data_IF_558545331581
#
_entry.id   IF_558545331581
#
_cell.length_a   1.000
_cell.length_b   1.000
_cell.length_c   1.000
_cell.angle_alpha   90.00
_cell.angle_beta   90.00
_cell.angle_gamma   90.00
#
_symmetry.space_group_name_H-M   'P 1'
#
loop_
_entity.id
_entity.type
_entity.pdbx_description
1 polymer ?
#
# COMPACT_ATOMS: atom_id res chain seq x y z
N UNK A 1 -26.27 -5.41 8.15
CA UNK A 1 -25.81 -5.18 7.50
C UNK A 1 -24.35 -5.36 7.14
N UNK A 2 -23.78 -7.02 8.08
CA UNK A 2 -23.07 -7.68 7.95
C UNK A 2 -22.85 -8.60 6.90
N UNK A 3 -23.37 -9.29 6.10
CA UNK A 3 -23.40 -9.79 4.99
C UNK A 3 -22.56 -9.70 3.96
N UNK A 4 -22.78 -8.18 4.01
CA UNK A 4 -21.00 -8.10 2.27
C UNK A 4 -19.98 -8.64 2.69
N UNK A 5 -19.14 -8.11 4.03
CA UNK A 5 -18.27 -8.71 4.64
C UNK A 5 -18.04 -9.56 4.87
N UNK A 6 -19.45 -10.91 5.29
CA UNK A 6 -18.82 -12.12 5.29
C UNK A 6 -18.87 -13.09 4.26
N UNK A 7 -19.62 -12.63 3.35
CA UNK A 7 -19.64 -12.79 2.21
C UNK A 7 -18.42 -12.38 1.44
N UNK A 8 -17.77 -11.63 1.21
CA UNK A 8 -16.61 -11.23 0.48
C UNK A 8 -15.34 -12.07 1.64
N UNK A 9 -15.71 -12.46 3.11
CA UNK A 9 -14.42 -13.12 3.62
C UNK A 9 -14.68 -14.89 2.81
N UNK A 10 -15.95 -15.28 2.91
CA UNK A 10 -16.04 -16.29 2.27
C UNK A 10 -15.29 -16.35 0.74
N UNK A 11 -15.08 -15.27 -0.07
CA UNK A 11 -14.91 -15.37 -1.53
C UNK A 11 -13.38 -15.22 -1.36
N UNK A 12 -12.97 -14.90 0.21
CA UNK A 12 -11.06 -14.69 0.10
C UNK A 12 -10.78 -13.33 -0.22
N UNK A 13 -12.03 -12.33 0.05
CA UNK A 13 -11.66 -10.91 -0.66
C UNK A 13 -10.96 -10.15 0.17
N UNK A 14 -11.44 -11.01 1.69
CA UNK A 14 -10.80 -10.02 3.12
C UNK A 14 -10.17 -10.54 3.64
N UNK A 15 -9.44 -10.23 3.98
CA UNK A 15 -7.98 -11.37 4.95
C UNK A 15 -7.95 -10.67 6.41
N UNK A 16 -7.35 -11.01 7.62
CA UNK A 16 -6.72 -10.75 8.69
C UNK A 16 -5.32 -11.29 8.47
N UNK A 17 -4.49 -9.75 9.00
CA UNK A 17 -3.17 -10.03 8.88
C UNK A 17 -2.80 -9.03 9.99
N UNK A 18 -1.44 -8.98 10.26
CA UNK A 18 -0.74 -8.42 10.66
C UNK A 18 -0.44 -7.09 10.24
N UNK A 19 -0.36 -5.81 11.14
CA UNK A 19 -0.11 -4.58 9.82
C UNK A 19 0.34 -3.36 10.76
N UNK A 20 1.11 -2.27 10.56
CA UNK A 20 1.31 -1.28 11.08
C UNK A 20 0.19 -0.60 10.89
N UNK A 21 -0.17 0.16 11.94
CA UNK A 21 -1.44 0.68 11.66
C UNK A 21 -1.27 2.38 13.01
N UNK A 22 -1.99 3.22 12.42
CA UNK A 22 -1.87 4.54 12.70
C UNK A 22 -2.99 4.61 14.02
N UNK A 23 -2.29 4.60 15.51
CA UNK A 23 -3.38 4.51 16.46
C UNK A 23 -3.46 6.05 17.08
N UNK A 24 -4.46 5.94 17.36
CA UNK A 24 -5.06 7.28 18.40
C UNK A 24 -4.95 6.58 20.01
N UNK A 25 -4.00 7.21 20.45
CA UNK A 25 -4.04 6.88 22.26
C UNK A 25 -5.40 7.87 22.80
N UNK A 26 -5.84 9.07 22.60
CA UNK A 26 -7.10 9.70 23.45
C UNK A 26 -8.15 8.88 22.94
N UNK A 27 -8.37 8.86 21.53
CA UNK A 27 -9.62 8.23 20.68
C UNK A 27 -9.49 6.80 21.15
N UNK A 28 -8.67 6.04 21.00
CA UNK A 28 -8.12 4.92 21.23
C UNK A 28 -8.87 3.81 20.20
N UNK A 29 -8.27 4.15 19.28
CA UNK A 29 -8.68 3.79 18.05
C UNK A 29 -7.64 3.78 16.78
N UNK A 30 -7.91 2.82 15.65
CA UNK A 30 -6.76 3.17 14.72
C UNK A 30 -7.61 4.08 13.99
N UNK A 31 -7.13 4.34 13.06
CA UNK A 31 -7.37 5.70 12.14
C UNK A 31 -6.58 5.16 10.83
N UNK A 32 -7.24 5.93 9.71
CA UNK A 32 -7.15 5.55 8.28
C UNK A 32 -5.60 6.97 8.14
N UNK A 33 -5.07 6.52 6.80
CA UNK A 33 -4.24 7.81 6.31
C UNK A 33 -4.61 8.89 6.46
N UNK A 34 -5.87 8.97 5.80
CA UNK A 34 -6.79 10.00 5.77
C UNK A 34 -6.98 11.23 6.80
N UNK A 35 -6.95 10.23 8.37
CA UNK A 35 -7.30 10.44 9.28
C UNK A 35 -6.75 11.28 10.02
N UNK A 36 -5.05 11.07 9.29
CA UNK A 36 -4.10 11.78 10.28
C UNK A 36 -3.52 12.87 9.16
N UNK A 37 -3.39 14.19 9.86
CA UNK A 37 -2.96 15.56 9.77
C UNK A 37 -1.88 15.97 10.55
N UNK A 38 -0.55 16.23 9.71
CA UNK A 38 0.54 16.11 10.01
C UNK A 38 0.65 15.83 11.18
N UNK A 39 1.16 14.36 11.05
CA UNK A 39 1.01 13.35 12.21
C UNK A 39 0.39 13.36 13.21
N UNK A 40 -0.73 14.06 13.14
CA UNK A 40 -2.20 13.79 14.40
C UNK A 40 -3.06 13.33 14.30
N UNK A 41 -3.80 13.08 15.33
CA UNK A 41 -5.73 12.26 14.26
C UNK A 41 -5.83 13.52 14.71
N UNK A 42 -6.94 13.67 13.23
CA UNK A 42 -7.75 14.63 13.03
C UNK A 42 -8.49 15.20 13.79
N UNK A 43 -9.18 14.14 14.89
CA UNK A 43 -10.60 14.91 16.07
C UNK A 43 -9.73 15.09 16.90
N UNK A 44 -8.65 14.14 17.28
CA UNK A 44 -7.89 14.73 18.93
C UNK A 44 -6.97 15.31 18.98
N UNK A 45 -6.14 15.39 17.82
CA UNK A 45 -5.24 16.54 17.84
C UNK A 45 -4.05 15.68 18.64
N UNK A 46 -4.18 14.37 18.76
CA UNK A 46 -3.08 13.94 19.48
C UNK A 46 -1.98 13.34 18.37
N UNK A 47 -0.99 13.24 19.20
CA UNK A 47 0.11 12.91 18.63
C UNK A 47 0.15 10.96 17.86
N UNK A 48 -0.28 10.49 16.50
CA UNK A 48 -0.24 9.14 16.51
C UNK A 48 0.73 8.66 16.34
N UNK A 49 0.60 7.01 17.25
CA UNK A 49 1.52 6.22 17.24
C UNK A 49 1.75 5.52 16.00
N UNK A 50 2.78 4.50 15.49
CA UNK A 50 2.98 3.13 15.00
C UNK A 50 2.19 2.15 15.88
N UNK A 51 1.62 1.38 15.81
CA UNK A 51 1.46 0.48 16.26
C UNK A 51 1.16 -1.13 15.25
N UNK A 52 1.87 -2.34 15.77
CA UNK A 52 1.72 -3.49 14.75
C UNK A 52 0.16 -4.14 15.48
N UNK A 53 -0.16 -4.06 14.86
CA UNK A 53 -1.98 -5.47 15.22
C UNK A 53 -2.62 -6.20 14.27
N UNK A 54 -3.19 -7.34 14.68
CA UNK A 54 -3.92 -7.44 13.78
C UNK A 54 -5.43 -7.42 13.12
N UNK A 55 -5.14 -6.61 11.82
CA UNK A 55 -6.58 -6.07 11.25
C UNK A 55 -7.06 -6.17 10.22
N UNK A 56 -8.33 -5.97 9.86
CA UNK A 56 -9.17 -6.87 8.66
C UNK A 56 -8.68 -6.09 7.08
N UNK A 57 -7.95 -6.15 6.35
CA UNK A 57 -7.97 -5.79 5.04
C UNK A 57 -8.78 -6.72 3.85
N UNK A 58 -9.24 -5.64 3.20
CA UNK A 58 -9.88 -5.37 1.44
C UNK A 58 -8.97 -6.22 0.66
N UNK A 59 -8.82 -6.98 -0.02
CA UNK A 59 -7.78 -7.49 -0.94
C UNK A 59 -7.81 -6.85 -2.32
N UNK A 60 -7.89 -5.18 -2.05
CA UNK A 60 -8.36 -4.63 -3.49
C UNK A 60 -7.17 -4.43 -4.85
N UNK A 61 -6.14 -4.80 -4.27
CA UNK A 61 -4.79 -5.22 -4.73
C UNK A 61 -4.99 -5.76 -6.12
N UNK A 62 -5.65 -7.06 -5.71
CA UNK A 62 -6.14 -8.02 -6.95
C UNK A 62 -6.83 -7.49 -7.69
N UNK A 63 -7.80 -6.32 -7.45
CA UNK A 63 -8.49 -5.89 -8.70
C UNK A 63 -7.77 -4.34 -9.52
N UNK A 64 -6.41 -4.34 -8.68
CA UNK A 64 -5.72 -3.07 -9.57
C UNK A 64 -5.69 -2.69 -10.63
N UNK A 65 -5.24 -3.92 -11.78
CA UNK A 65 -5.39 -3.50 -13.03
C UNK A 65 -6.97 -3.46 -13.84
N UNK A 66 -8.33 -4.21 -12.95
CA UNK A 66 -9.07 -3.43 -13.86
C UNK A 66 -10.21 -2.55 -13.12
N UNK A 67 -9.54 -2.07 -11.90
CA UNK A 67 -9.86 -0.78 -11.37
C UNK A 67 -8.75 0.60 -12.36
N UNK A 68 -8.02 0.47 -12.78
CA UNK A 68 -7.29 1.47 -13.43
C UNK A 68 -7.91 1.37 -15.08
N UNK A 69 -8.31 0.03 -15.97
CA UNK A 69 -9.07 -0.01 -16.80
C UNK A 69 -9.90 0.65 -17.04
N UNK A 70 -10.76 0.43 -16.11
CA UNK A 70 -12.50 0.98 -15.95
C UNK A 70 -11.90 2.28 -16.03
N UNK A 71 -11.18 2.86 -15.49
CA UNK A 71 -11.03 4.69 -15.71
C UNK A 71 -11.44 5.25 -17.01
N UNK A 72 -11.11 4.45 -17.92
CA UNK A 72 -11.22 4.52 -19.41
C UNK A 72 -12.47 4.67 -19.96
N UNK A 73 -13.37 4.25 -19.33
CA UNK A 73 -14.55 3.96 -19.54
C UNK A 73 -15.89 5.12 -19.17
N UNK A 74 -14.89 6.01 -18.33
CA UNK A 74 -15.35 6.82 -17.15
C UNK A 74 -15.82 8.34 -18.32
N UNK A 75 -16.14 8.30 -19.20
CA UNK A 75 -16.16 9.34 -20.36
C UNK A 75 -16.85 10.81 -19.41
N UNK A 76 -17.62 10.57 -18.82
CA UNK A 76 -18.32 11.66 -17.74
C UNK A 76 -17.66 12.27 -16.66
N UNK A 77 -16.71 11.86 -16.35
CA UNK A 77 -15.83 12.10 -15.00
C UNK A 77 -14.83 13.38 -15.59
N UNK A 78 -14.59 14.14 -14.60
CA UNK A 78 -13.18 15.24 -14.87
C UNK A 78 -12.45 14.52 -15.12
N UNK A 79 -11.08 14.80 -15.96
CA UNK A 79 -10.47 14.10 -16.36
C UNK A 79 -9.08 14.59 -15.41
N UNK A 80 -9.26 15.31 -14.26
CA UNK A 80 -8.21 15.65 -13.00
C UNK A 80 -8.99 14.43 -12.07
N UNK A 81 -9.67 13.96 -12.18
CA UNK A 81 -9.84 12.89 -10.99
C UNK A 81 -9.60 11.05 -11.66
N UNK A 82 -9.93 11.22 -13.43
CA UNK A 82 -9.47 10.04 -13.85
C UNK A 82 -7.82 10.24 -12.85
N UNK A 83 -6.93 11.22 -13.59
CA UNK A 83 -5.52 11.14 -13.76
C UNK A 83 -5.12 10.89 -11.98
N UNK A 84 -6.24 11.71 -11.18
CA UNK A 84 -5.83 11.39 -9.44
C UNK A 84 -5.67 9.90 -9.20
N UNK A 85 -6.68 9.18 -9.60
CA UNK A 85 -7.05 7.45 -9.73
C UNK A 85 -6.17 7.02 -10.15
N UNK A 86 -5.66 7.01 -11.33
CA UNK A 86 -4.06 6.71 -11.96
C UNK A 86 -3.29 6.71 -10.96
N UNK A 87 -2.96 8.40 -10.35
CA UNK A 87 -1.74 8.03 -9.80
C UNK A 87 -1.75 7.37 -8.93
N UNK A 88 -3.07 7.04 -7.96
CA UNK A 88 -3.49 6.55 -6.92
C UNK A 88 -2.77 5.25 -6.48
N UNK A 89 -3.78 4.53 -7.70
CA UNK A 89 -3.34 3.18 -8.16
C UNK A 89 -2.02 3.12 -8.40
N UNK A 90 -1.31 3.80 -9.38
CA UNK A 90 0.23 3.90 -8.77
C UNK A 90 0.58 2.96 -9.81
N UNK A 91 0.62 2.13 -11.31
CA UNK A 91 1.31 0.66 -11.68
C UNK A 91 2.01 1.00 -12.51
N UNK A 92 3.25 0.41 -11.94
CA UNK A 92 4.50 0.73 -12.50
C UNK A 92 4.58 -0.77 -13.38
N UNK A 93 5.53 -0.69 -14.20
CA UNK A 93 6.77 -1.73 -14.98
C UNK A 93 7.72 -1.45 -15.07
N UNK A 94 8.47 -2.15 -14.36
CA UNK A 94 10.06 -2.36 -14.14
C UNK A 94 10.47 -3.62 -14.03
N UNK A 95 11.88 -3.76 -13.80
CA UNK A 95 12.60 -4.69 -13.52
C UNK A 95 13.25 -5.12 -12.15
N UNK A 96 13.07 -6.47 -12.00
CA UNK A 96 13.78 -6.74 -10.67
C UNK A 96 15.23 -7.49 -10.86
N UNK A 97 16.31 -7.00 -10.27
CA UNK A 97 17.33 -6.93 -10.56
C UNK A 97 18.24 -7.89 -9.23
N UNK A 98 18.74 -8.35 -9.09
CA UNK A 98 19.57 -9.39 -8.21
C UNK A 98 20.80 -8.63 -8.36
N UNK A 99 21.41 -8.30 -6.78
CA UNK A 99 22.44 -7.59 -6.61
C UNK A 99 23.72 -8.81 -5.95
N UNK A 100 24.48 -9.61 -6.10
CA UNK A 100 25.20 -10.63 -5.36
C UNK A 100 26.14 -9.59 -4.29
N UNK A 101 25.87 -10.11 -2.93
CA UNK A 101 26.62 -9.33 -1.69
C UNK A 101 27.79 -9.95 -1.75
N UNK A 102 28.96 -9.03 -0.66
CA UNK A 102 29.93 -9.53 -0.65
C UNK A 102 30.05 -10.12 0.71
N UNK A 103 30.70 -11.40 0.48
CA UNK A 103 30.39 -12.51 1.73
C UNK A 103 30.62 -11.73 3.01
N UNK A 104 32.42 -10.91 2.65
CA UNK A 104 33.09 -10.49 3.36
C UNK A 104 32.30 -9.43 4.77
N UNK A 105 31.86 -8.29 3.74
CA UNK A 105 31.23 -7.23 4.39
C UNK A 105 29.17 -7.55 4.70
N UNK A 106 29.05 -8.28 4.07
CA UNK A 106 27.35 -8.60 4.62
C UNK A 106 27.54 -8.94 6.15
N UNK A 107 26.32 -8.01 6.54
CA UNK A 107 26.03 -8.35 7.78
C UNK A 107 25.41 -9.78 8.21
N UNK A 108 24.62 -10.08 7.96
CA UNK A 108 23.29 -11.21 7.89
C UNK A 108 23.56 -12.45 7.31
N UNK A 109 24.42 -12.18 6.40
CA UNK A 109 24.95 -13.95 5.12
C UNK A 109 23.82 -13.58 4.31
N UNK A 110 23.28 -12.60 4.13
CA UNK A 110 22.73 -13.23 2.78
C UNK A 110 23.42 -12.97 1.37
N UNK A 111 23.36 -13.72 0.58
CA UNK A 111 24.05 -13.96 -1.21
C UNK A 111 23.23 -12.59 -2.23
N UNK A 112 22.49 -12.15 -1.54
CA UNK A 112 21.93 -11.21 -2.63
C UNK A 112 20.95 -10.41 -2.30
N UNK A 113 20.78 -8.95 -2.32
CA UNK A 113 19.76 -7.95 -2.56
C UNK A 113 19.05 -8.05 -3.74
N UNK A 114 17.45 -8.35 -3.64
CA UNK A 114 16.29 -7.65 -4.70
C UNK A 114 15.71 -6.79 -4.76
N UNK A 115 15.82 -5.85 -6.07
CA UNK A 115 15.44 -4.39 -6.29
C UNK A 115 14.68 -4.53 -7.14
N UNK A 116 13.53 -3.71 -7.35
CA UNK A 116 12.66 -2.90 -8.07
C UNK A 116 13.16 -1.59 -8.66
N UNK A 117 13.23 -1.46 -10.03
CA UNK A 117 12.93 -0.22 -10.71
C UNK A 117 12.29 -0.02 -11.49
N UNK A 118 11.45 1.00 -12.36
CA UNK A 118 11.31 1.33 -13.39
C UNK A 118 11.93 2.15 -14.44
N UNK A 119 13.95 2.25 -14.04
CA UNK A 119 14.39 2.94 -14.45
C UNK A 119 15.62 1.80 -14.66
N UNK A 120 15.65 0.97 -15.38
CA UNK A 120 16.41 -0.06 -15.89
C UNK A 120 17.57 0.27 -16.33
N UNK A 121 17.47 1.55 -16.96
CA UNK A 121 18.08 1.99 -18.42
C UNK A 121 19.09 2.69 -17.41
N UNK A 122 19.13 3.35 -16.15
CA UNK A 122 20.34 3.87 -15.91
C UNK A 122 21.23 2.70 -14.45
N UNK A 123 20.95 1.51 -14.33
CA UNK A 123 21.73 0.98 -13.53
C UNK A 123 22.98 1.02 -13.89
N UNK A 124 24.05 1.63 -14.56
CA UNK A 124 24.92 1.64 -14.64
C UNK A 124 25.66 3.30 -13.92
N UNK A 125 24.75 4.22 -13.37
CA UNK A 125 24.61 5.13 -12.85
C UNK A 125 24.36 5.41 -11.40
N UNK A 126 23.61 3.94 -11.06
CA UNK A 126 23.98 3.47 -9.33
C UNK A 126 24.73 3.41 -8.60
#
# INVERSE_FOLDING_TARGET
QQKMFVDFLRAGLVERKLGKVNWDPVDRTVLANEQVIDGRGWRSGALVEQREMPQWYFRITKFSEDLLQSLDGLDLWPEKVRVMQRNWIGRSEGLHLRFALDPATTPLGEDEVDVFTTRHDTLFGA
#
